data_IF_003287550903
#
_entry.id   IF_003287550903
#
_cell.length_a   1.000
_cell.length_b   1.000
_cell.length_c   1.000
_cell.angle_alpha   90.00
_cell.angle_beta   90.00
_cell.angle_gamma   90.00
#
_symmetry.space_group_name_H-M   'P 1'
#
loop_
_entity.id
_entity.type
_entity.pdbx_description
1 polymer ?
#
# COMPACT_ATOMS: atom_id res chain seq x y z
N UNK A 1 6.19 1.80 4.62
CA UNK A 1 5.47 0.38 4.97
C UNK A 1 5.73 -0.52 5.87
N UNK A 2 4.59 -0.61 6.95
CA UNK A 2 4.93 -2.00 8.10
C UNK A 2 3.92 -2.69 8.24
N UNK A 3 4.33 -3.65 8.28
CA UNK A 3 3.02 -4.82 8.09
C UNK A 3 2.25 -4.98 9.59
N UNK A 4 1.44 -4.80 9.62
CA UNK A 4 1.16 -5.41 10.91
C UNK A 4 0.05 -5.79 11.18
N UNK A 5 -0.37 -7.29 11.54
CA UNK A 5 -1.49 -7.84 11.75
C UNK A 5 -2.22 -8.37 10.75
N UNK A 6 -1.93 -7.83 9.27
CA UNK A 6 -2.66 -7.95 8.02
C UNK A 6 -3.65 -6.50 7.75
N UNK A 7 -3.34 -5.65 8.75
CA UNK A 7 -3.77 -4.36 7.83
C UNK A 7 -2.42 -3.43 7.70
N UNK A 8 -2.40 -3.10 6.37
CA UNK A 8 -1.38 -1.91 5.82
C UNK A 8 -1.76 -0.69 6.14
N UNK A 9 -1.14 -0.12 7.00
CA UNK A 9 -0.63 1.27 7.43
C UNK A 9 -0.39 2.08 6.53
N UNK A 10 -0.81 3.38 5.78
CA UNK A 10 -0.13 4.06 4.92
C UNK A 10 0.26 4.96 5.46
N UNK A 11 1.92 5.66 5.42
CA UNK A 11 2.47 6.77 6.23
C UNK A 11 3.79 7.30 4.62
N UNK A 12 2.94 8.51 4.95
CA UNK A 12 3.65 9.34 3.96
C UNK A 12 4.22 10.81 4.26
N UNK A 13 5.52 11.21 4.29
CA UNK A 13 6.44 12.25 4.75
C UNK A 13 6.89 12.97 3.91
N UNK A 14 6.40 13.72 3.35
CA UNK A 14 7.09 14.54 2.11
C UNK A 14 8.37 15.24 2.99
N UNK A 15 9.40 15.54 2.27
CA UNK A 15 10.39 16.08 2.30
C UNK A 15 10.65 17.16 3.01
N UNK A 16 9.97 18.25 2.86
CA UNK A 16 9.70 19.44 3.67
C UNK A 16 8.67 19.49 4.67
N UNK A 17 7.79 18.00 5.21
CA UNK A 17 7.08 17.83 6.70
C UNK A 17 8.02 17.54 7.79
N UNK A 18 8.10 17.78 9.23
CA UNK A 18 8.86 17.09 10.17
C UNK A 18 7.80 15.99 10.35
N UNK A 19 6.29 16.02 10.13
CA UNK A 19 5.46 15.23 10.50
C UNK A 19 4.99 14.17 9.87
N UNK A 20 5.13 12.91 10.01
CA UNK A 20 4.45 11.57 9.26
C UNK A 20 2.70 11.68 8.99
N UNK A 21 2.21 11.90 7.77
CA UNK A 21 0.75 11.91 8.06
C UNK A 21 0.63 10.42 8.15
N UNK A 22 -0.41 9.91 8.87
CA UNK A 22 -1.02 8.42 8.86
C UNK A 22 -2.14 8.82 8.08
N UNK A 23 -2.57 7.70 7.02
CA UNK A 23 -3.63 7.66 6.77
C UNK A 23 -4.30 6.04 7.04
N UNK A 24 -5.48 6.51 7.57
CA UNK A 24 -6.73 5.26 7.90
C UNK A 24 -7.30 4.27 6.83
N UNK A 25 -7.58 5.16 5.82
CA UNK A 25 -7.95 5.36 4.25
C UNK A 25 -6.88 5.36 3.62
N UNK A 26 -6.21 4.53 2.78
CA UNK A 26 -5.35 4.93 1.93
C UNK A 26 -6.01 5.24 0.69
N UNK A 27 -5.37 6.32 -0.18
CA UNK A 27 -5.94 6.52 -1.30
C UNK A 27 -5.92 5.88 -2.42
N UNK A 28 -7.05 5.52 -3.33
CA UNK A 28 -7.13 4.61 -4.06
C UNK A 28 -5.40 4.83 -5.47
N UNK A 29 -5.04 6.22 -5.23
CA UNK A 29 -3.94 6.53 -5.68
C UNK A 29 -2.78 5.88 -5.31
N UNK A 30 -2.67 6.15 -4.08
CA UNK A 30 -1.57 5.65 -3.67
C UNK A 30 -1.66 3.60 -3.24
N UNK A 31 -2.78 3.20 -3.24
CA UNK A 31 -3.00 1.97 -3.69
C UNK A 31 -2.55 1.45 -4.73
N UNK A 32 -2.60 2.04 -5.99
CA UNK A 32 -2.40 2.04 -7.07
C UNK A 32 -0.67 1.81 -7.40
N UNK A 33 -0.07 2.94 -6.67
CA UNK A 33 1.26 3.09 -6.83
C UNK A 33 1.67 2.17 -5.46
N UNK A 34 1.12 1.30 -4.47
CA UNK A 34 1.82 0.62 -3.88
C UNK A 34 1.48 -1.06 -4.68
N UNK A 35 0.63 -1.20 -5.18
CA UNK A 35 0.42 -2.39 -6.40
C UNK A 35 1.81 -2.38 -7.19
N UNK A 36 2.19 -1.24 -7.79
CA UNK A 36 2.90 -1.30 -8.92
C UNK A 36 4.25 -1.59 -8.43
N UNK A 37 4.87 -0.94 -7.08
CA UNK A 37 5.70 -1.15 -6.50
C UNK A 37 5.94 -2.36 -6.25
N UNK A 38 5.16 -3.31 -5.50
CA UNK A 38 5.58 -4.10 -5.12
C UNK A 38 4.96 -5.40 -6.45
N UNK A 39 4.83 -5.07 -7.58
CA UNK A 39 4.72 -5.59 -8.96
C UNK A 39 6.40 -5.67 -9.20
N UNK A 40 6.94 -4.55 -9.47
CA UNK A 40 8.39 -4.31 -9.28
C UNK A 40 9.17 -5.26 -8.30
N UNK A 41 9.10 -4.94 -6.86
CA UNK A 41 9.47 -6.08 -6.18
C UNK A 41 9.45 -7.91 -6.08
N UNK A 42 8.28 -7.64 -6.63
CA UNK A 42 7.78 -9.71 -6.87
C UNK A 42 8.48 -10.03 -8.19
N UNK A 43 9.00 -9.43 -9.47
CA UNK A 43 9.32 -9.35 -10.05
C UNK A 43 11.47 -9.19 -9.67
N UNK A 44 11.55 -8.45 -9.02
CA UNK A 44 12.90 -9.04 -8.36
C UNK A 44 13.04 -10.08 -7.12
N UNK A 45 12.20 -11.16 -6.98
CA UNK A 45 11.97 -11.75 -6.09
C UNK A 45 12.26 -11.77 -4.86
N UNK A 46 11.78 -9.84 -4.45
CA UNK A 46 11.85 -9.31 -2.87
C UNK A 46 10.68 -9.41 -2.38
N UNK A 47 9.19 -9.45 -3.11
CA UNK A 47 7.87 -9.82 -2.65
C UNK A 47 7.26 -10.57 -2.84
N UNK A 48 6.27 -11.42 -1.88
CA UNK A 48 5.40 -12.80 -2.20
C UNK A 48 4.44 -12.53 -3.03
N UNK A 49 3.85 -13.36 -4.20
CA UNK A 49 2.60 -13.09 -4.85
C UNK A 49 1.60 -12.76 -3.79
N UNK A 50 1.95 -13.65 -2.53
CA UNK A 50 0.57 -13.23 -1.30
C UNK A 50 0.68 -11.60 -1.00
N UNK A 51 1.51 -10.97 -0.78
CA UNK A 51 1.82 -9.50 -0.91
C UNK A 51 1.13 -8.79 -1.87
N UNK A 52 1.24 -9.10 -3.36
CA UNK A 52 0.72 -8.61 -4.25
C UNK A 52 -0.78 -8.95 -4.40
N UNK A 53 -1.37 -10.21 -3.77
CA UNK A 53 -2.80 -10.60 -4.02
C UNK A 53 -3.14 -9.34 -2.50
N UNK A 54 -2.67 -9.30 -1.50
CA UNK A 54 -3.25 -8.39 -0.07
C UNK A 54 -3.61 -6.69 -1.03
N UNK A 55 -2.58 -6.27 -1.56
CA UNK A 55 -2.87 -4.73 -2.18
C UNK A 55 -3.98 -5.39 -3.60
N UNK A 56 -4.09 -5.93 -3.90
CA UNK A 56 -4.85 -6.18 -5.02
C UNK A 56 -6.56 -6.20 -4.19
N UNK A 57 -6.22 -7.49 -3.40
CA UNK A 57 -7.67 -7.22 -2.44
C UNK A 57 -8.08 -6.14 -1.80
N UNK A 58 -7.16 -4.99 -1.11
CA UNK A 58 -7.39 -3.75 -0.74
C UNK A 58 -7.81 -2.80 -1.90
N UNK A 59 -7.54 -2.90 -3.28
CA UNK A 59 -8.19 -2.10 -4.47
C UNK A 59 -9.62 -2.43 -4.39
N UNK A 60 -9.72 -3.33 -4.53
CA UNK A 60 -11.28 -3.86 -4.71
C UNK A 60 -12.05 -3.50 -3.82
N UNK A 61 -11.84 -4.15 -2.41
CA UNK A 61 -12.20 -3.35 -1.55
C UNK A 61 -13.10 -2.14 -1.19
N UNK A 62 -12.20 -1.13 -1.69
CA UNK A 62 -11.77 0.33 -1.98
C UNK A 62 -12.84 0.99 -3.01
N UNK A 63 -12.56 0.13 -4.19
CA UNK A 63 -13.50 0.43 -5.18
C UNK A 63 -14.99 0.20 -4.84
N UNK A 64 -15.35 -0.48 -4.26
CA UNK A 64 -16.68 -1.06 -3.41
C UNK A 64 -17.32 -0.33 -2.74
N UNK A 65 -16.29 0.73 -1.87
CA UNK A 65 -16.94 1.28 -1.02
C UNK A 65 -17.48 3.12 -1.27
N UNK A 66 -16.88 3.23 -2.77
CA UNK A 66 -17.08 4.58 -3.37
C UNK A 66 -18.00 4.84 -4.70
#
# INVERSE_FOLDING_TARGET
>A
MTKFGGNWKFQAKFREDEKWTYYDVPLIDDLRELRDIIFRKYQRRRASAEDFADVEKMLRDQTRDG
#
